data_IF_168645854778
#
_entry.id   IF_168645854778
#
_cell.length_a   1.000
_cell.length_b   1.000
_cell.length_c   1.000
_cell.angle_alpha   90.00
_cell.angle_beta   90.00
_cell.angle_gamma   90.00
#
_symmetry.space_group_name_H-M   'P 1'
#
loop_
_entity.id
_entity.type
_entity.pdbx_description
1 polymer ?
#
# COMPACT_ATOMS: atom_id res chain seq x y z
N UNK A 1 11.46 16.66 -14.24
CA UNK A 1 11.04 17.54 -12.90
C UNK A 1 12.26 17.82 -11.95
N UNK A 2 11.35 19.36 -11.62
CA UNK A 2 12.60 20.42 -10.47
C UNK A 2 12.35 19.56 -9.05
N UNK A 3 13.25 20.05 -8.48
CA UNK A 3 13.91 20.20 -6.90
C UNK A 3 12.25 20.17 -6.12
N UNK A 4 11.19 21.19 -6.81
CA UNK A 4 10.06 21.28 -6.49
C UNK A 4 9.63 20.47 -6.58
N UNK A 5 8.97 19.78 -7.52
CA UNK A 5 8.21 18.65 -7.80
C UNK A 5 8.03 17.40 -7.05
N UNK A 6 9.67 16.96 -6.93
CA UNK A 6 9.60 16.12 -5.99
C UNK A 6 9.65 15.98 -5.01
N UNK A 7 10.00 17.21 -4.20
CA UNK A 7 9.83 17.54 -2.98
C UNK A 7 7.96 17.44 -2.28
N UNK A 8 7.47 17.97 -3.68
CA UNK A 8 5.92 17.99 -3.45
C UNK A 8 5.40 16.22 -4.05
N UNK A 9 6.14 15.61 -4.96
CA UNK A 9 5.47 14.80 -4.64
C UNK A 9 5.33 13.63 -3.40
N UNK A 10 6.82 13.70 -2.68
CA UNK A 10 7.12 12.84 -1.48
C UNK A 10 6.30 13.25 -0.65
N UNK A 11 5.85 14.83 -0.52
CA UNK A 11 4.91 15.46 0.87
C UNK A 11 3.14 14.98 0.34
N UNK A 12 2.79 14.96 -0.77
CA UNK A 12 1.38 14.49 -1.47
C UNK A 12 1.47 12.57 -1.16
N UNK A 13 2.51 12.06 -1.71
CA UNK A 13 2.15 10.53 -1.37
C UNK A 13 2.36 10.23 0.05
N UNK A 14 2.91 10.93 0.61
CA UNK A 14 2.89 10.79 1.80
C UNK A 14 1.22 11.26 2.82
N UNK A 15 1.03 12.21 3.00
CA UNK A 15 -0.31 12.47 2.91
C UNK A 15 -1.34 11.36 2.46
N UNK A 16 -1.52 10.82 1.07
CA UNK A 16 -2.17 10.42 0.48
C UNK A 16 -2.28 8.53 1.42
N UNK A 17 -1.01 7.96 1.26
CA UNK A 17 -0.33 6.71 2.20
C UNK A 17 -1.29 6.70 3.25
N UNK A 18 -0.61 7.94 4.22
CA UNK A 18 -1.90 7.94 5.73
C UNK A 18 -3.26 8.06 5.91
N UNK A 19 -3.75 8.86 4.85
CA UNK A 19 -5.19 8.82 4.69
C UNK A 19 -5.86 7.48 3.89
N UNK A 20 -5.35 7.16 3.19
CA UNK A 20 -5.29 5.41 2.83
C UNK A 20 -5.24 4.59 4.21
N UNK A 21 -4.22 4.46 4.58
CA UNK A 21 -4.09 3.88 5.68
C UNK A 21 -5.28 3.11 6.83
N UNK A 22 -6.29 4.19 6.94
CA UNK A 22 -7.44 4.07 8.06
C UNK A 22 -8.85 2.95 7.28
N UNK A 23 -8.52 3.32 5.94
CA UNK A 23 -9.29 2.61 5.20
C UNK A 23 -9.26 1.15 4.86
N UNK A 24 -7.59 1.32 4.44
CA UNK A 24 -7.09 -0.03 4.35
C UNK A 24 -7.26 -1.00 5.68
N UNK A 25 -6.82 -0.10 6.90
CA UNK A 25 -7.26 -1.42 7.88
C UNK A 25 -8.54 -1.87 8.03
N UNK A 26 -9.70 -1.16 7.88
CA UNK A 26 -11.14 -1.18 7.87
C UNK A 26 -11.64 -2.21 7.08
N UNK A 27 -10.93 -1.96 5.72
CA UNK A 27 -11.30 -3.51 4.39
C UNK A 27 -10.19 -4.59 5.15
N UNK A 28 -9.44 -4.41 5.18
CA UNK A 28 -8.72 -5.86 6.03
C UNK A 28 -9.08 -6.51 7.55
N UNK A 29 -9.65 -5.98 8.68
CA UNK A 29 -10.95 -6.38 9.24
C UNK A 29 -12.16 -6.75 8.42
N UNK A 30 -12.70 -6.07 7.78
CA UNK A 30 -13.92 -6.64 6.65
C UNK A 30 -13.56 -8.03 5.85
N UNK A 31 -12.31 -8.18 5.62
CA UNK A 31 -12.34 -9.16 4.48
C UNK A 31 -11.53 -10.26 5.36
N UNK A 32 -10.90 -10.31 6.57
CA UNK A 32 -10.36 -10.95 7.51
C UNK A 32 -8.94 -11.21 7.31
N UNK A 33 -8.27 -10.35 6.51
CA UNK A 33 -7.17 -9.93 6.06
C UNK A 33 -6.21 -9.30 7.52
N UNK A 34 -6.32 -10.13 8.69
CA UNK A 34 -5.98 -9.74 10.17
C UNK A 34 -4.73 -11.46 9.84
N UNK A 35 -3.79 -11.03 10.88
CA UNK A 35 -2.61 -12.31 11.79
C UNK A 35 -3.66 -12.20 13.19
N UNK A 36 -4.29 -13.09 13.83
CA UNK A 36 -4.77 -13.25 14.76
C UNK A 36 -3.38 -14.67 15.57
N UNK A 37 -2.58 -14.47 16.01
CA UNK A 37 -1.28 -15.26 17.18
C UNK A 37 -2.43 -16.45 17.83
N UNK A 38 -3.73 -16.16 17.97
CA UNK A 38 -4.13 -17.24 18.63
C UNK A 38 -4.29 -18.64 17.95
N UNK A 39 -4.89 -18.01 16.41
CA UNK A 39 -5.12 -19.06 15.24
C UNK A 39 -4.16 -19.62 14.59
N UNK A 40 -3.15 -18.47 14.35
CA UNK A 40 -1.99 -18.53 13.88
C UNK A 40 -0.23 -18.47 14.79
N UNK A 41 0.04 -19.51 15.47
CA UNK A 41 1.23 -19.51 16.41
C UNK A 41 2.25 -19.90 15.41
N UNK A 42 3.15 -18.47 14.84
CA UNK A 42 4.28 -18.22 13.71
C UNK A 42 5.24 -17.85 14.76
N UNK A 43 6.53 -18.44 14.78
CA UNK A 43 8.13 -18.32 15.49
C UNK A 43 8.40 -16.45 15.23
N UNK A 44 8.13 -15.82 13.94
CA UNK A 44 7.79 -14.30 13.84
C UNK A 44 6.98 -13.86 14.07
N UNK A 45 6.20 -14.55 14.87
CA UNK A 45 5.01 -13.26 15.16
C UNK A 45 5.54 -12.73 17.09
N UNK A 46 6.05 -11.57 16.96
CA UNK A 46 6.69 -11.15 18.42
C UNK A 46 5.26 -10.33 18.94
N UNK A 47 4.11 -10.03 18.28
CA UNK A 47 3.16 -9.13 18.84
C UNK A 47 1.96 -9.80 19.57
N UNK A 48 0.82 -9.45 20.48
CA UNK A 48 -0.15 -9.73 21.07
C UNK A 48 -1.06 -8.93 20.49
N UNK A 49 -2.02 -10.09 19.98
CA UNK A 49 -3.38 -9.39 19.59
C UNK A 49 -3.66 -9.77 17.95
N UNK A 50 -4.53 -8.70 17.34
CA UNK A 50 -4.97 -8.95 15.99
C UNK A 50 -4.87 -7.81 15.11
N UNK A 51 -3.80 -8.04 14.15
CA UNK A 51 -3.05 -7.02 13.58
C UNK A 51 -3.34 -7.04 12.10
N UNK A 52 -3.87 -6.25 11.63
CA UNK A 52 -3.97 -5.79 9.78
C UNK A 52 -3.13 -5.96 9.20
N UNK A 53 -3.03 -6.85 7.90
CA UNK A 53 -1.78 -7.56 7.48
C UNK A 53 -1.84 -6.80 5.59
N UNK A 54 -3.04 -6.27 5.50
CA UNK A 54 -2.92 -5.40 4.01
C UNK A 54 -2.27 -4.04 3.42
N UNK A 55 -1.13 -3.83 4.52
CA UNK A 55 -0.51 -2.56 4.35
C UNK A 55 0.09 -2.54 3.06
N UNK A 56 0.50 -3.16 2.05
CA UNK A 56 0.79 -2.78 0.92
C UNK A 56 -0.23 -2.29 -0.33
N UNK A 57 -1.36 -2.69 0.19
CA UNK A 57 -2.44 -2.14 -0.39
C UNK A 57 -2.65 -0.52 -0.14
N UNK A 58 -2.03 0.33 0.76
CA UNK A 58 -2.27 1.55 0.89
C UNK A 58 -1.09 1.87 0.40
N UNK A 59 0.19 1.56 -0.01
CA UNK A 59 1.45 2.54 -0.17
C UNK A 59 0.95 2.12 -1.76
N UNK A 60 0.77 1.32 -2.33
CA UNK A 60 0.74 1.06 -3.80
C UNK A 60 -0.45 1.79 -3.96
N UNK A 61 -1.28 2.05 -3.76
CA UNK A 61 -2.63 2.87 -3.85
C UNK A 61 -2.16 4.50 -3.60
N UNK A 62 -1.07 4.97 -2.99
CA UNK A 62 -0.90 6.11 -2.71
C UNK A 62 0.27 6.08 -4.13
N UNK A 63 1.21 5.20 -4.28
CA UNK A 63 1.77 5.42 -5.25
C UNK A 63 1.09 5.37 -6.94
N UNK A 64 0.10 4.82 -6.91
CA UNK A 64 -0.54 5.11 -8.25
C UNK A 64 -0.83 6.41 -8.88
N UNK A 65 -2.14 7.14 -7.60
CA UNK A 65 -2.28 8.25 -7.88
C UNK A 65 -0.70 9.14 -7.98
N UNK A 66 -0.09 9.40 -7.44
CA UNK A 66 1.12 10.25 -6.97
C UNK A 66 1.90 10.01 -8.37
N UNK A 67 2.20 9.01 -9.37
CA UNK A 67 2.72 8.58 -10.34
C UNK A 67 1.70 9.16 -11.33
N UNK A 68 0.28 8.95 -11.58
CA UNK A 68 -0.51 9.50 -12.23
C UNK A 68 -0.35 11.15 -12.45
N UNK A 69 -0.22 11.40 -11.38
CA UNK A 69 -0.44 13.21 -11.40
C UNK A 69 1.08 14.03 -11.62
N UNK A 70 2.37 13.31 -11.42
CA UNK A 70 3.49 13.49 -11.43
C UNK A 70 4.31 13.07 -12.42
N UNK A 71 3.95 12.44 -13.46
CA UNK A 71 4.41 11.61 -13.97
C UNK A 71 3.48 11.33 -15.45
N UNK A 72 4.22 11.62 -16.47
CA UNK A 72 3.48 11.57 -18.04
C UNK A 72 3.21 10.48 -18.44
N UNK A 73 1.62 9.97 -18.60
CA UNK A 73 1.72 8.52 -18.80
C UNK A 73 2.60 7.67 -20.18
N UNK A 74 3.37 6.57 -19.66
CA UNK A 74 3.68 6.16 -21.07
C UNK A 74 3.45 4.39 -20.85
N UNK A 75 4.00 3.89 -21.51
CA UNK A 75 3.99 2.33 -21.56
C UNK A 75 4.68 1.85 -20.39
N UNK A 76 5.94 2.37 -20.08
CA UNK A 76 6.84 1.87 -18.84
C UNK A 76 6.04 1.92 -17.50
N UNK A 77 5.57 3.44 -17.46
CA UNK A 77 4.94 3.73 -16.07
C UNK A 77 3.48 2.33 -15.85
N UNK A 78 2.52 2.45 -17.23
CA UNK A 78 1.69 1.09 -17.54
C UNK A 78 2.11 -0.02 -16.83
N UNK A 79 3.44 -0.61 -17.52
CA UNK A 79 4.06 -2.16 -16.87
C UNK A 79 4.45 -1.83 -15.32
N UNK A 80 5.06 -0.97 -15.14
CA UNK A 80 5.40 -0.57 -13.68
C UNK A 80 4.02 -0.87 -12.49
N UNK A 81 2.81 -0.32 -13.21
CA UNK A 81 2.18 -0.28 -12.09
C UNK A 81 1.54 -1.49 -12.43
N UNK A 82 1.16 -2.01 -13.53
CA UNK A 82 0.51 -3.67 -13.21
C UNK A 82 1.44 -4.32 -12.57
N UNK A 83 2.70 -5.14 -12.42
CA UNK A 83 3.47 -5.36 -11.55
C UNK A 83 3.57 -5.36 -10.54
N UNK A 84 3.15 -4.55 -10.53
CA UNK A 84 3.00 -3.49 -8.60
C UNK A 84 1.64 -3.67 -8.24
N UNK A 85 0.68 -3.93 -9.26
CA UNK A 85 -1.07 -4.48 -8.93
C UNK A 85 -0.75 -6.08 -8.98
N UNK A 86 0.37 -6.67 -9.08
CA UNK A 86 -0.20 -8.09 -9.57
C UNK A 86 1.00 -8.96 -7.97
N UNK A 87 1.76 -7.68 -7.41
CA UNK A 87 2.44 -8.37 -6.66
C UNK A 87 1.43 -7.71 -5.29
N UNK A 88 0.69 -6.52 -5.05
CA UNK A 88 -0.84 -6.53 -4.10
C UNK A 88 -1.04 -7.88 -4.51
N UNK A 89 -1.96 -7.94 -5.34
CA UNK A 89 -2.54 -9.51 -5.53
C UNK A 89 -2.06 -10.77 -4.90
N UNK A 90 -1.10 -10.59 -5.09
CA UNK A 90 -0.03 -11.86 -4.85
C UNK A 90 0.22 -11.90 -3.14
N UNK A 91 0.44 -11.11 -2.89
CA UNK A 91 0.42 -10.79 -1.38
C UNK A 91 -1.02 -10.99 -0.28
N UNK A 92 -1.58 -10.43 -1.17
CA UNK A 92 -3.26 -10.90 -0.32
C UNK A 92 -3.65 -12.04 -0.24
N UNK A 93 -3.70 -12.35 -1.15
CA UNK A 93 -3.67 -14.04 -1.46
C UNK A 93 -3.02 -15.07 -0.65
#
# INVERSE_FOLDING_TARGET
>A
MGIGEILLTIVLSAIISYIASPAVIKLAYKLRLVDDTRFRKHPANVHTGVIPRAGGLGIYFAIVVASLFFIEPNKLLYGILLGGFLIVIMGIL
#
